data_IF_480181397941
#
_entry.id   IF_480181397941
#
_cell.length_a   1.000
_cell.length_b   1.000
_cell.length_c   1.000
_cell.angle_alpha   90.00
_cell.angle_beta   90.00
_cell.angle_gamma   90.00
#
_symmetry.space_group_name_H-M   'P 1'
#
loop_
_entity.id
_entity.type
_entity.pdbx_description
1 polymer ?
#
# COMPACT_ATOMS: atom_id res chain seq x y z
N UNK A 1 41.32 -41.07 17.63
CA UNK A 1 41.38 -41.86 16.67
C UNK A 1 40.35 -41.39 15.49
N UNK A 2 40.78 -41.22 14.89
CA UNK A 2 41.68 -42.02 13.64
C UNK A 2 42.13 -40.63 12.96
N UNK A 3 43.56 -40.40 12.96
CA UNK A 3 44.25 -39.48 11.65
C UNK A 3 45.09 -40.12 10.39
N UNK A 4 44.69 -40.43 9.26
CA UNK A 4 45.40 -41.14 8.36
C UNK A 4 45.28 -39.90 7.28
N UNK A 5 46.01 -39.00 6.61
CA UNK A 5 47.22 -38.91 5.55
C UNK A 5 47.11 -39.87 4.10
N UNK A 6 47.20 -39.14 3.24
CA UNK A 6 48.09 -39.08 1.58
C UNK A 6 48.45 -40.78 1.06
N UNK A 7 48.22 -41.01 -0.08
CA UNK A 7 49.52 -40.82 -1.40
C UNK A 7 48.85 -40.73 -2.53
N UNK A 8 49.68 -40.44 -3.15
CA UNK A 8 50.03 -39.84 -4.72
C UNK A 8 50.14 -40.88 -5.60
N UNK A 9 49.98 -41.06 -7.05
CA UNK A 9 50.97 -41.57 -8.13
C UNK A 9 50.19 -41.61 -9.06
N UNK A 10 50.77 -41.14 -10.37
CA UNK A 10 50.91 -39.98 -11.54
C UNK A 10 50.23 -41.05 -12.88
N UNK A 11 49.21 -40.57 -14.25
CA UNK A 11 50.37 -40.71 -15.13
C UNK A 11 49.83 -41.62 -15.90
N UNK A 12 48.58 -40.64 -17.25
CA UNK A 12 48.45 -41.65 -18.38
C UNK A 12 47.62 -40.67 -19.19
N UNK A 13 47.83 -40.09 -20.58
CA UNK A 13 47.53 -39.65 -21.69
C UNK A 13 46.17 -40.02 -22.40
N UNK A 14 45.52 -39.17 -22.84
CA UNK A 14 45.06 -39.25 -24.37
C UNK A 14 43.80 -38.50 -24.55
N UNK A 15 43.79 -37.34 -25.44
CA UNK A 15 42.94 -36.56 -26.21
C UNK A 15 41.77 -36.79 -26.28
N UNK A 16 40.96 -35.28 -26.12
CA UNK A 16 39.94 -35.58 -27.50
C UNK A 16 39.00 -34.38 -27.21
N UNK A 17 38.80 -33.29 -27.07
CA UNK A 17 37.23 -32.66 -27.63
C UNK A 17 36.91 -31.82 -26.96
N UNK A 18 37.40 -30.32 -27.17
CA UNK A 18 36.45 -29.14 -27.94
C UNK A 18 36.12 -28.09 -26.46
N UNK A 19 36.54 -27.25 -26.26
CA UNK A 19 36.64 -25.76 -27.29
C UNK A 19 35.71 -24.73 -26.58
N UNK A 20 36.23 -24.33 -25.05
CA UNK A 20 35.67 -22.84 -24.58
C UNK A 20 36.39 -21.67 -25.79
N UNK A 21 35.96 -20.67 -25.90
CA UNK A 21 36.48 -19.54 -26.59
C UNK A 21 35.57 -18.39 -26.79
N UNK A 22 35.62 -17.15 -25.41
CA UNK A 22 35.18 -15.71 -25.43
C UNK A 22 36.00 -15.14 -26.31
N UNK A 23 35.81 -13.87 -27.33
CA UNK A 23 35.99 -12.66 -27.40
C UNK A 23 34.48 -11.83 -27.72
N UNK A 24 34.93 -10.48 -27.30
CA UNK A 24 33.93 -9.57 -27.27
C UNK A 24 34.50 -8.54 -28.44
N UNK A 25 33.15 -7.54 -28.31
CA UNK A 25 33.09 -6.22 -28.80
C UNK A 25 32.59 -6.17 -30.25
N UNK A 26 32.29 -4.98 -30.83
CA UNK A 26 31.15 -3.49 -29.85
C UNK A 26 29.89 -3.11 -31.01
N UNK A 27 29.44 -2.11 -29.98
CA UNK A 27 28.63 -1.31 -31.10
C UNK A 27 27.30 -1.92 -32.19
N UNK A 28 26.28 -1.56 -31.98
CA UNK A 28 25.39 -0.23 -32.26
C UNK A 28 24.24 0.30 -31.80
N UNK A 29 23.77 1.46 -31.71
CA UNK A 29 22.38 2.27 -32.07
C UNK A 29 21.16 1.84 -31.21
N UNK A 30 20.77 2.87 -30.12
CA UNK A 30 19.98 3.53 -29.89
C UNK A 30 18.48 3.16 -30.67
N UNK A 31 17.43 2.71 -29.55
CA UNK A 31 15.92 2.43 -30.42
C UNK A 31 15.21 4.08 -30.62
N UNK A 32 14.57 4.29 -31.60
CA UNK A 32 13.56 5.35 -31.30
C UNK A 32 12.02 4.46 -31.61
N UNK A 33 11.50 5.40 -30.58
CA UNK A 33 9.69 5.24 -30.64
C UNK A 33 9.61 6.28 -31.93
N UNK A 34 8.59 5.52 -32.44
CA UNK A 34 7.03 6.74 -32.87
C UNK A 34 6.56 6.24 -33.81
N UNK A 35 5.52 6.67 -33.95
CA UNK A 35 4.56 6.38 -35.41
C UNK A 35 3.78 5.32 -35.83
N UNK A 36 2.89 5.02 -34.74
CA UNK A 36 1.82 4.32 -35.44
C UNK A 36 0.92 5.26 -36.17
N UNK A 37 0.49 4.59 -37.40
CA UNK A 37 -0.19 5.52 -38.26
C UNK A 37 -1.48 5.91 -37.77
N UNK A 38 -2.01 7.21 -38.43
CA UNK A 38 -4.04 7.91 -38.14
C UNK A 38 -4.50 6.76 -39.83
N UNK A 39 -5.36 5.96 -39.82
CA UNK A 39 -5.90 5.62 -40.70
C UNK A 39 -7.50 6.15 -40.60
N UNK A 40 -7.77 7.31 -41.08
CA UNK A 40 -8.87 7.64 -41.57
C UNK A 40 -9.86 6.54 -42.19
N UNK A 41 -10.90 6.24 -42.11
CA UNK A 41 -11.74 5.11 -43.25
C UNK A 41 -13.05 5.51 -42.77
N UNK A 42 -13.59 6.86 -43.66
CA UNK A 42 -14.90 7.06 -43.63
C UNK A 42 -15.72 6.42 -43.93
N UNK A 43 -16.96 6.70 -42.97
CA UNK A 43 -18.68 6.90 -43.36
C UNK A 43 -19.34 5.66 -43.57
N UNK A 44 -20.61 5.32 -42.70
CA UNK A 44 -21.83 5.28 -43.12
C UNK A 44 -22.35 5.12 -41.46
N UNK A 45 -23.75 5.93 -40.91
CA UNK A 45 -24.62 5.22 -40.65
C UNK A 45 -24.50 6.07 -38.66
N UNK A 46 -25.76 6.83 -38.82
CA UNK A 46 -25.91 7.45 -37.58
C UNK A 46 -25.17 8.45 -36.58
N UNK A 47 -25.61 9.63 -36.43
CA UNK A 47 -25.21 10.55 -35.88
C UNK A 47 -25.32 10.65 -34.07
N UNK A 48 -24.96 9.36 -33.05
CA UNK A 48 -25.07 9.53 -31.61
C UNK A 48 -24.53 10.39 -31.33
N UNK A 49 -25.37 11.71 -31.39
CA UNK A 49 -24.57 12.77 -29.74
C UNK A 49 -25.56 12.57 -28.84
N UNK A 50 -24.63 11.79 -27.98
CA UNK A 50 -24.63 11.79 -26.32
C UNK A 50 -23.45 12.54 -26.21
N UNK A 51 -23.56 13.74 -25.39
CA UNK A 51 -22.55 14.22 -24.92
C UNK A 51 -21.89 13.07 -23.37
N UNK A 52 -20.35 13.18 -23.53
CA UNK A 52 -19.49 12.82 -22.45
C UNK A 52 -19.77 13.28 -20.87
N UNK A 53 -20.73 11.99 -20.46
CA UNK A 53 -21.21 12.80 -19.16
C UNK A 53 -20.83 13.75 -17.82
N UNK A 54 -19.75 14.06 -18.40
CA UNK A 54 -18.97 15.20 -17.71
C UNK A 54 -19.46 16.83 -17.39
N UNK A 55 -20.21 16.91 -18.68
CA UNK A 55 -20.37 18.40 -18.79
C UNK A 55 -22.19 18.58 -18.46
N UNK A 56 -22.33 18.82 -17.46
CA UNK A 56 -23.33 19.78 -16.87
C UNK A 56 -22.85 20.24 -16.18
N UNK A 57 -22.53 21.42 -16.72
CA UNK A 57 -22.57 23.00 -15.38
C UNK A 57 -24.34 23.46 -15.20
N UNK A 58 -24.64 23.09 -14.25
CA UNK A 58 -25.51 24.02 -13.19
C UNK A 58 -25.38 24.21 -12.11
N UNK A 59 -24.64 25.42 -12.15
CA UNK A 59 -25.14 26.57 -10.85
C UNK A 59 -26.11 25.98 -10.17
N UNK A 60 -26.52 25.58 -9.34
CA UNK A 60 -27.86 25.57 -8.27
C UNK A 60 -26.69 24.89 -7.09
N UNK A 61 -27.46 26.02 -6.53
CA UNK A 61 -27.10 26.62 -4.92
C UNK A 61 -28.14 25.24 -3.84
N UNK A 62 -27.86 24.27 -3.73
CA UNK A 62 -28.82 23.15 -2.71
C UNK A 62 -28.31 22.17 -2.03
N UNK A 63 -27.34 22.38 -0.90
CA UNK A 63 -27.39 21.72 0.21
C UNK A 63 -26.76 20.22 0.07
N UNK A 64 -26.33 20.14 -1.09
CA UNK A 64 -25.78 18.73 -0.84
C UNK A 64 -24.42 18.69 -0.65
N UNK A 65 -24.36 17.51 0.63
CA UNK A 65 -23.13 17.26 1.30
C UNK A 65 -22.28 16.73 0.14
N UNK A 66 -21.31 16.85 0.07
CA UNK A 66 -20.15 16.47 -1.10
C UNK A 66 -20.25 14.88 -0.79
N UNK A 67 -20.00 14.05 -1.76
CA UNK A 67 -19.97 12.41 -1.38
C UNK A 67 -18.51 12.58 -0.49
N UNK A 68 -18.90 12.17 0.63
CA UNK A 68 -18.22 11.04 1.78
C UNK A 68 -16.57 11.07 0.89
N UNK A 69 -15.13 11.94 1.27
CA UNK A 69 -14.18 11.77 0.70
C UNK A 69 -13.86 10.11 1.10
N UNK A 70 -13.72 9.32 0.09
CA UNK A 70 -14.10 7.93 0.18
C UNK A 70 -12.24 7.71 0.39
N UNK A 71 -11.22 8.67 0.02
CA UNK A 71 -9.68 8.52 -0.06
C UNK A 71 -9.74 9.61 1.28
N UNK A 72 -8.27 9.61 1.92
CA UNK A 72 -7.96 10.67 2.96
C UNK A 72 -6.49 9.64 3.28
N UNK A 73 -6.41 11.28 3.56
CA UNK A 73 -4.60 11.37 3.96
C UNK A 73 -4.29 11.69 5.49
N UNK A 74 -3.70 11.01 6.42
CA UNK A 74 -3.30 11.71 7.37
C UNK A 74 -1.60 11.28 8.01
N UNK A 75 -1.57 13.12 8.47
CA UNK A 75 0.19 12.68 8.87
C UNK A 75 -0.07 12.66 10.46
N UNK A 76 0.96 11.83 11.14
CA UNK A 76 1.23 12.09 12.92
C UNK A 76 2.55 11.96 12.94
N UNK A 77 2.64 13.31 13.60
CA UNK A 77 4.20 13.79 14.16
C UNK A 77 4.19 13.19 15.62
N UNK A 78 5.43 12.67 15.84
CA UNK A 78 5.76 11.98 17.49
C UNK A 78 6.60 13.08 17.91
N UNK A 79 6.69 13.81 18.15
CA UNK A 79 7.70 14.67 18.92
C UNK A 79 8.55 14.10 20.02
N UNK A 80 9.34 14.27 20.36
CA UNK A 80 10.58 13.58 21.64
C UNK A 80 10.35 12.18 21.61
N UNK A 81 10.27 11.67 20.69
CA UNK A 81 10.40 10.03 20.61
C UNK A 81 11.09 9.29 21.12
N UNK A 82 12.32 9.04 21.78
CA UNK A 82 13.47 9.00 22.67
C UNK A 82 12.62 9.34 23.89
N UNK A 83 11.73 10.16 24.18
CA UNK A 83 11.31 10.37 25.79
C UNK A 83 10.81 9.42 26.00
N UNK A 84 9.60 8.62 25.13
CA UNK A 84 8.64 7.96 25.03
C UNK A 84 8.64 6.68 26.04
N UNK A 85 7.95 6.81 27.44
CA UNK A 85 8.16 5.19 28.19
C UNK A 85 6.97 4.42 28.05
N UNK A 86 5.62 5.13 27.16
CA UNK A 86 4.15 4.07 27.26
C UNK A 86 4.34 3.20 25.86
N UNK A 87 3.83 2.45 26.74
CA UNK A 87 3.51 0.79 26.26
C UNK A 87 2.64 1.30 24.66
N UNK A 88 2.21 2.10 24.44
CA UNK A 88 1.15 2.44 23.27
C UNK A 88 1.14 3.83 23.23
N UNK A 89 0.92 4.75 21.97
CA UNK A 89 0.38 5.73 21.90
C UNK A 89 -0.29 5.99 20.49
N UNK A 90 -1.57 6.34 20.78
CA UNK A 90 -2.52 7.04 19.44
C UNK A 90 -2.11 8.25 19.44
N UNK A 91 -2.83 8.72 17.93
CA UNK A 91 -2.88 9.61 17.40
C UNK A 91 -4.32 9.93 17.60
N UNK A 92 -4.72 11.72 17.15
CA UNK A 92 -5.78 12.44 16.86
C UNK A 92 -6.33 11.37 16.20
N UNK A 93 -7.87 11.60 16.18
CA UNK A 93 -8.91 10.83 15.58
C UNK A 93 -8.72 11.93 13.87
N UNK A 94 -9.23 10.96 12.73
CA UNK A 94 -8.97 11.94 11.55
C UNK A 94 -10.51 11.07 10.72
N UNK A 95 -11.09 12.06 9.78
CA UNK A 95 -12.16 11.46 9.07
C UNK A 95 -12.14 11.22 7.26
N UNK A 96 -11.78 9.77 7.17
CA UNK A 96 -12.06 8.95 6.06
C UNK A 96 -12.96 8.16 5.53
N UNK A 97 -13.69 8.76 4.23
CA UNK A 97 -15.07 7.88 4.26
C UNK A 97 -16.59 8.08 4.75
N UNK A 98 -16.52 9.15 5.72
CA UNK A 98 -17.51 9.35 6.68
C UNK A 98 -17.04 8.26 7.72
N UNK A 99 -16.02 7.58 8.17
CA UNK A 99 -15.65 7.04 9.17
C UNK A 99 -14.40 7.89 9.74
N UNK A 100 -14.67 7.53 11.74
CA UNK A 100 -13.33 8.71 12.25
C UNK A 100 -12.23 7.25 12.48
N UNK A 101 -10.71 7.33 12.26
CA UNK A 101 -9.95 7.05 12.19
C UNK A 101 -9.04 7.05 13.62
N UNK A 102 -7.93 6.27 14.00
CA UNK A 102 -6.79 6.82 14.65
C UNK A 102 -5.49 5.65 14.16
N UNK A 103 -4.58 6.00 14.26
CA UNK A 103 -2.98 5.61 14.00
C UNK A 103 -3.06 5.01 15.68
N UNK A 104 -2.50 3.12 15.76
CA UNK A 104 -1.95 3.04 17.10
C UNK A 104 -0.45 2.72 16.94
N UNK A 105 0.21 2.73 17.75
CA UNK A 105 2.10 2.33 17.48
C UNK A 105 2.03 2.00 19.27
N UNK A 106 2.78 0.83 18.61
CA UNK A 106 3.76 -0.07 20.00
C UNK A 106 5.02 0.54 19.96
N UNK A 107 5.65 1.31 20.12
CA UNK A 107 7.18 1.99 20.00
C UNK A 107 8.34 0.82 20.45
N UNK A 108 7.83 0.17 21.32
CA UNK A 108 8.88 -1.26 21.54
C UNK A 108 8.02 -2.49 21.75
N UNK A 109 7.42 -2.51 20.99
CA UNK A 109 6.59 -3.81 20.42
C UNK A 109 5.16 -3.83 20.95
N UNK A 110 3.80 -4.80 20.45
CA UNK A 110 3.22 -5.08 20.94
C UNK A 110 3.20 -6.65 21.48
N UNK A 111 2.97 -7.58 21.09
CA UNK A 111 3.63 -9.40 21.20
C UNK A 111 4.98 -9.39 20.46
N UNK A 112 5.65 -8.77 19.53
CA UNK A 112 6.86 -9.05 19.01
C UNK A 112 7.71 -8.33 19.80
N UNK A 113 8.38 -8.19 20.16
CA UNK A 113 9.63 -7.42 21.07
C UNK A 113 10.61 -6.78 19.81
N UNK A 114 11.02 -5.65 20.22
CA UNK A 114 12.24 -5.06 19.32
C UNK A 114 11.55 -4.85 17.39
N UNK A 115 10.66 -4.88 17.47
CA UNK A 115 9.83 -4.34 16.43
C UNK A 115 8.81 -2.91 16.75
N UNK A 116 8.62 -2.13 16.19
CA UNK A 116 7.69 -1.01 16.08
C UNK A 116 6.21 -1.68 15.11
N UNK A 117 5.59 -1.77 16.13
CA UNK A 117 3.83 -1.91 15.86
C UNK A 117 3.23 -0.95 15.48
N UNK A 118 2.53 -1.05 14.32
CA UNK A 118 1.76 -0.05 13.90
C UNK A 118 0.34 -0.48 13.24
N UNK A 119 -0.88 0.21 13.75
CA UNK A 119 -1.98 -0.66 13.50
C UNK A 119 -2.80 1.01 12.81
N UNK A 120 -3.51 1.01 12.33
CA UNK A 120 -5.32 1.58 11.84
C UNK A 120 -6.48 1.34 12.89
N UNK A 121 -6.51 1.61 13.45
CA UNK A 121 -8.04 1.74 13.94
C UNK A 121 -9.30 2.42 14.06
N UNK A 122 -10.41 1.67 13.69
CA UNK A 122 -11.64 3.15 13.70
C UNK A 122 -12.21 2.86 15.34
N UNK A 123 -12.43 4.48 15.62
CA UNK A 123 -12.49 5.41 16.45
C UNK A 123 -13.97 5.05 16.98
N UNK A 124 -14.41 5.11 18.17
CA UNK A 124 -15.68 4.79 18.66
C UNK A 124 -16.00 3.90 18.63
N UNK A 125 -15.57 2.07 18.35
CA UNK A 125 -16.20 1.42 17.58
C UNK A 125 -16.77 0.56 18.62
N UNK A 126 -16.82 0.84 19.97
CA UNK A 126 -17.96 0.75 21.26
C UNK A 126 -19.08 1.22 20.68
N UNK A 127 -19.55 2.37 19.84
CA UNK A 127 -21.06 2.75 19.49
C UNK A 127 -21.46 2.64 18.43
N UNK A 128 -20.94 1.45 17.84
CA UNK A 128 -21.13 0.68 16.47
C UNK A 128 -22.20 -0.05 16.54
N UNK A 129 -22.63 0.20 15.80
CA UNK A 129 -24.16 -0.67 15.93
C UNK A 129 -23.88 -2.18 15.36
N UNK A 130 -24.31 -3.72 16.15
CA UNK A 130 -24.29 -5.08 15.68
C UNK A 130 -24.15 -4.84 14.04
N UNK A 131 -23.15 -5.96 13.47
CA UNK A 131 -23.67 -6.02 11.71
C UNK A 131 -22.46 -5.02 11.22
N UNK A 132 -22.26 -4.19 11.81
CA UNK A 132 -21.60 -2.98 11.00
C UNK A 132 -20.26 -3.33 10.58
N UNK A 133 -19.66 -3.30 9.14
CA UNK A 133 -18.31 -3.62 9.11
C UNK A 133 -18.40 -3.23 7.24
N UNK A 134 -17.31 -2.81 7.09
CA UNK A 134 -16.49 -1.96 5.86
C UNK A 134 -14.97 -2.58 5.48
N UNK A 135 -15.00 -2.73 4.04
CA UNK A 135 -13.40 -2.76 3.72
C UNK A 135 -12.62 -1.07 3.51
N UNK A 136 -11.77 -0.93 3.86
CA UNK A 136 -10.60 -0.15 3.70
C UNK A 136 -9.64 -0.76 3.41
N UNK A 137 -9.11 -0.12 2.01
CA UNK A 137 -7.31 -0.23 1.39
C UNK A 137 -6.76 0.87 1.97
N UNK A 138 -5.91 0.41 3.00
CA UNK A 138 -4.77 1.64 3.93
C UNK A 138 -3.23 1.22 3.52
N UNK A 139 -2.19 2.43 3.76
CA UNK A 139 -0.83 2.22 3.47
C UNK A 139 -0.78 3.31 4.54
N UNK A 140 0.18 2.65 5.51
CA UNK A 140 1.10 3.48 6.63
C UNK A 140 2.26 3.42 6.30
N UNK A 141 3.30 4.43 6.49
CA UNK A 141 4.26 4.78 6.22
C UNK A 141 4.83 5.44 7.22
N UNK A 142 6.13 5.02 7.37
CA UNK A 142 7.85 5.36 8.63
C UNK A 142 7.70 6.12 7.86
N UNK A 143 8.34 7.26 7.83
CA UNK A 143 8.70 8.64 6.91
C UNK A 143 10.31 8.80 7.09
N UNK A 144 11.36 8.68 6.10
CA UNK A 144 12.84 8.57 6.42
C UNK A 144 12.90 9.89 6.30
N UNK A 145 14.27 10.58 6.33
CA UNK A 145 14.86 11.54 6.20
C UNK A 145 15.06 11.82 4.58
N UNK A 146 15.39 11.08 3.94
CA UNK A 146 15.65 10.15 2.55
C UNK A 146 14.64 10.02 2.24
N UNK A 147 13.46 10.63 1.50
CA UNK A 147 12.33 9.87 0.84
C UNK A 147 12.17 8.65 0.48
N UNK A 148 13.50 8.21 0.10
CA UNK A 148 13.83 7.07 -1.28
C UNK A 148 14.16 5.70 -0.25
N UNK A 149 14.20 6.01 1.25
CA UNK A 149 13.99 4.71 2.22
C UNK A 149 12.73 4.72 3.04
N UNK A 150 11.53 5.71 2.98
CA UNK A 150 10.59 5.77 3.76
C UNK A 150 10.28 4.29 3.73
N UNK A 151 9.37 3.64 4.76
CA UNK A 151 8.66 2.87 4.98
C UNK A 151 7.11 2.14 4.47
N UNK A 152 7.25 1.40 3.65
CA UNK A 152 5.42 1.44 3.89
C UNK A 152 4.94 0.42 3.76
N UNK A 153 4.34 -0.17 4.25
CA UNK A 153 3.18 -1.02 3.49
C UNK A 153 1.47 -1.27 3.92
N UNK A 154 1.18 -2.16 2.62
CA UNK A 154 -0.51 -1.81 2.57
C UNK A 154 -1.17 -2.55 2.49
N UNK A 155 -2.70 -2.72 2.87
CA UNK A 155 -3.12 -4.09 2.96
C UNK A 155 -4.75 -3.57 3.05
N UNK A 156 -5.49 -4.15 2.55
CA UNK A 156 -7.00 -4.51 2.49
C UNK A 156 -7.31 -5.27 3.40
N UNK A 157 -8.18 -4.54 4.37
CA UNK A 157 -9.02 -4.87 5.34
C UNK A 157 -10.54 -4.98 5.51
N UNK A 158 -11.12 -5.68 6.18
CA UNK A 158 -12.94 -5.56 6.72
C UNK A 158 -12.79 -5.58 7.85
N UNK A 159 -12.80 -3.57 8.54
CA UNK A 159 -12.88 -3.62 9.74
C UNK A 159 -14.24 -3.40 10.20
N UNK A 160 -14.74 -4.65 11.31
CA UNK A 160 -16.08 -4.96 12.26
C UNK A 160 -16.12 -4.74 13.43
N UNK A 161 -16.96 -5.07 14.13
CA UNK A 161 -16.65 -4.29 15.35
C UNK A 161 -16.24 -5.25 16.32
N UNK A 162 -15.98 -6.62 15.99
CA UNK A 162 -14.77 -7.26 16.97
C UNK A 162 -13.49 -7.23 16.75
N UNK A 163 -13.14 -6.56 15.62
CA UNK A 163 -11.77 -6.26 14.77
C UNK A 163 -11.51 -4.89 14.06
N UNK A 164 -11.98 -3.84 15.06
CA UNK A 164 -11.63 -2.50 14.74
C UNK A 164 -10.15 -2.12 14.53
N UNK A 165 -9.49 -2.83 14.52
CA UNK A 165 -8.24 -2.67 14.26
C UNK A 165 -7.71 -3.61 13.24
N UNK A 166 -6.57 -2.74 12.48
CA UNK A 166 -5.91 -3.76 11.60
C UNK A 166 -4.15 -3.41 11.28
N UNK A 167 -3.36 -4.18 11.27
CA UNK A 167 -1.70 -3.34 11.34
C UNK A 167 -0.88 -4.78 11.07
N UNK A 168 0.35 -4.31 11.34
CA UNK A 168 1.70 -5.05 11.73
C UNK A 168 2.16 -4.98 12.59
N UNK A 169 2.30 -5.94 13.26
CA UNK A 169 3.10 -6.34 14.62
C UNK A 169 4.69 -6.40 14.63
N UNK A 170 5.11 -6.53 13.58
CA UNK A 170 6.76 -6.61 12.77
C UNK A 170 6.60 -5.88 11.65
N UNK A 171 6.13 -4.33 11.86
CA UNK A 171 6.00 -3.46 10.79
C UNK A 171 8.01 -2.53 10.56
N UNK A 172 8.45 -2.99 11.74
CA UNK A 172 10.03 -2.49 11.49
C UNK A 172 10.89 -2.66 12.82
N UNK A 173 11.90 -3.07 12.29
CA UNK A 173 12.82 -3.34 13.57
C UNK A 173 13.51 -2.21 14.66
N UNK A 174 13.28 -1.93 15.63
CA UNK A 174 13.16 -1.15 16.07
C UNK A 174 15.03 -0.64 16.02
N UNK A 175 15.96 -1.60 15.80
CA UNK A 175 17.84 -1.02 15.35
C UNK A 175 17.38 -0.22 14.01
N UNK A 176 16.32 -0.08 13.13
CA UNK A 176 16.51 0.53 11.91
C UNK A 176 15.38 1.66 11.81
N UNK A 177 15.33 2.17 13.30
CA UNK A 177 14.50 3.76 13.66
C UNK A 177 15.31 4.48 13.84
N UNK A 178 16.37 4.20 14.08
CA UNK A 178 17.80 5.39 14.36
C UNK A 178 18.31 5.73 13.02
N UNK A 179 18.28 4.85 11.91
CA UNK A 179 18.36 4.78 10.54
C UNK A 179 17.83 6.13 9.71
N UNK A 180 17.80 7.57 10.09
CA UNK A 180 16.99 8.26 9.87
C UNK A 180 15.46 8.63 9.40
N UNK A 181 15.36 7.61 10.33
CA UNK A 181 13.14 7.65 10.48
C UNK A 181 12.99 8.60 11.58
N UNK A 182 14.00 8.60 12.62
CA UNK A 182 13.29 9.94 13.85
C UNK A 182 14.50 10.89 12.93
N UNK A 183 14.19 12.32 12.91
CA UNK A 183 14.87 13.57 12.65
C UNK A 183 14.35 14.35 13.69
N UNK A 184 15.24 15.32 14.00
CA UNK A 184 15.43 15.83 15.48
C UNK A 184 14.27 15.46 16.35
N UNK A 185 15.01 14.43 16.69
CA UNK A 185 13.44 13.54 18.00
C UNK A 185 12.12 13.33 17.42
N UNK A 186 12.15 13.15 16.01
CA UNK A 186 10.52 13.34 15.99
C UNK A 186 10.58 12.14 14.99
N UNK A 187 9.60 11.36 15.13
CA UNK A 187 8.82 10.22 14.16
C UNK A 187 7.76 10.51 13.70
N UNK A 188 7.59 10.66 12.13
CA UNK A 188 6.39 11.00 11.39
C UNK A 188 6.07 9.80 10.44
N UNK A 189 4.56 9.30 10.85
CA UNK A 189 3.91 8.56 10.23
C UNK A 189 2.96 9.18 9.30
N UNK A 190 2.38 8.88 8.62
CA UNK A 190 1.82 8.77 7.08
C UNK A 190 0.86 7.83 7.22
N UNK A 191 -0.50 7.92 7.21
CA UNK A 191 -1.32 6.72 6.45
C UNK A 191 -2.53 7.36 5.56
N UNK A 192 -2.93 6.69 4.28
CA UNK A 192 -3.25 6.69 3.22
C UNK A 192 -4.56 5.81 3.45
N UNK A 193 -5.66 6.02 2.91
CA UNK A 193 -7.08 5.35 3.91
C UNK A 193 -8.17 5.53 2.47
N UNK A 194 -8.37 4.45 2.09
CA UNK A 194 -9.67 4.63 1.04
C UNK A 194 -10.78 3.20 1.31
N UNK A 195 -11.56 3.98 1.71
CA UNK A 195 -12.61 3.29 2.08
C UNK A 195 -13.77 2.93 0.73
N UNK A 196 -13.76 1.61 0.97
CA UNK A 196 -14.36 0.66 -0.01
C UNK A 196 -16.01 0.59 0.20
N UNK A 197 -16.79 1.28 -0.45
CA UNK A 197 -18.08 1.49 -0.44
C UNK A 197 -18.52 -0.18 -1.47
N UNK A 198 -19.32 -1.34 0.01
CA UNK A 198 -20.00 -1.77 -0.79
C UNK A 198 -21.20 -1.54 -2.05
N UNK A 199 -21.41 -1.43 -3.17
CA UNK A 199 -22.50 -1.18 -3.36
C UNK A 199 -23.10 -2.10 -3.75
N UNK A 200 -24.55 -1.74 -2.84
CA UNK A 200 -25.65 -2.18 -3.14
C UNK A 200 -26.45 -2.55 -4.17
N UNK A 201 -25.87 -2.84 -5.06
CA UNK A 201 -26.46 -2.42 -6.79
C UNK A 201 -26.87 -4.03 -7.34
N UNK A 202 -28.04 -3.75 -6.90
CA UNK A 202 -29.79 -4.72 -7.31
C UNK A 202 -29.78 -5.91 -6.67
N UNK A 203 -30.31 -5.65 -5.99
CA UNK A 203 -30.95 -7.20 -5.06
C UNK A 203 -31.54 -8.08 -6.00
N UNK A 204 -32.05 -8.03 -6.56
CA UNK A 204 -32.20 -9.03 -7.85
C UNK A 204 -32.76 -8.38 -9.01
N UNK A 205 -32.78 -9.37 -10.35
CA UNK A 205 -33.43 -9.00 -11.59
C UNK A 205 -34.70 -9.56 -10.72
N UNK A 206 -35.98 -8.67 -11.28
CA UNK A 206 -37.51 -9.06 -11.15
C UNK A 206 -37.43 -10.38 -11.17
N UNK A 207 -38.22 -11.38 -11.45
CA UNK A 207 -38.94 -12.59 -11.65
C UNK A 207 -40.56 -12.38 -12.44
N UNK A 208 -40.74 -11.16 -12.83
CA UNK A 208 -41.97 -10.89 -13.24
C UNK A 208 -41.82 -10.64 -14.76
N UNK A 209 -41.79 -11.96 -15.05
CA UNK A 209 -41.87 -11.88 -16.57
C UNK A 209 -43.87 -11.43 -16.89
N UNK A 210 -44.07 -10.58 -17.32
CA UNK A 210 -45.67 -10.39 -17.47
C UNK A 210 -45.78 -11.38 -18.25
N UNK A 211 -46.79 -11.84 -18.28
CA UNK A 211 -47.80 -13.08 -19.13
C UNK A 211 -48.23 -12.44 -21.18
#
# INVERSE_FOLDING_TARGET
MVTIVSEEAAGGRLAGGLSSGQRCHSSDALSPLTEWRFSEQVENGTPSTSPPYWDTDDSDDGGGSKPPELYGKYTWKIEKFSQITKRELRSNAFEVGGYKWYILIYPQGCDVCNHLSLFLCVANHDKLLPGWSHFAQFTIAVVNKDPKKSKYSDTLHRFWKKEHDWGWKRFMELSKVSDGFVDADTLIIKAQVQVIREKAEWPFRCLDCHL
#
